data_IF_881757979275
#
_entry.id   IF_881757979275
#
_cell.length_a   1.000
_cell.length_b   1.000
_cell.length_c   1.000
_cell.angle_alpha   90.00
_cell.angle_beta   90.00
_cell.angle_gamma   90.00
#
_symmetry.space_group_name_H-M   'P 1'
#
loop_
_entity.id
_entity.type
_entity.pdbx_description
1 polymer ?
2 branched ?
3 branched ?
4 non-polymer ?
5 non-polymer ?
6 non-polymer ?
7 water ?
#
# COMPACT_ATOMS: atom_id res chain seq x y z
N UNK A 3 8.62 15.64 -4.32
CA UNK A 3 7.59 15.54 -5.36
C UNK A 3 7.68 14.20 -6.14
N UNK A 4 8.88 13.87 -6.67
CA UNK A 4 9.08 12.61 -7.40
C UNK A 4 9.27 11.46 -6.41
N UNK A 5 8.66 10.32 -6.71
CA UNK A 5 8.78 9.11 -5.89
C UNK A 5 9.95 8.31 -6.42
N UNK A 6 10.88 7.90 -5.54
CA UNK A 6 12.00 7.04 -5.93
C UNK A 6 11.71 5.71 -5.29
N UNK A 7 11.60 4.66 -6.10
CA UNK A 7 11.30 3.31 -5.64
C UNK A 7 12.38 2.36 -6.13
N UNK A 8 12.65 1.33 -5.33
CA UNK A 8 13.65 0.33 -5.65
C UNK A 8 13.25 -1.04 -5.13
N UNK A 9 13.87 -2.06 -5.67
CA UNK A 9 13.69 -3.46 -5.30
C UNK A 9 14.76 -3.83 -4.33
N UNK A 10 14.43 -4.77 -3.43
CA UNK A 10 15.38 -5.25 -2.43
C UNK A 10 15.49 -6.75 -2.56
N UNK A 11 16.65 -7.29 -2.24
CA UNK A 11 16.87 -8.72 -2.33
C UNK A 11 16.02 -9.50 -1.34
N UNK A 12 15.53 -10.66 -1.80
CA UNK A 12 14.74 -11.61 -1.05
C UNK A 12 14.72 -12.91 -1.83
N UNK A 13 15.46 -13.89 -1.31
CA UNK A 13 15.49 -15.22 -1.90
C UNK A 13 14.10 -15.89 -1.94
N UNK A 14 13.25 -15.52 -0.98
CA UNK A 14 11.88 -16.02 -0.85
C UNK A 14 10.90 -15.55 -1.91
N UNK A 15 11.26 -14.49 -2.68
CA UNK A 15 10.44 -13.94 -3.75
C UNK A 15 11.05 -14.26 -5.10
N UNK A 16 10.26 -14.91 -5.96
CA UNK A 16 10.65 -15.29 -7.32
C UNK A 16 10.84 -14.00 -8.17
N UNK A 17 11.80 -14.03 -9.08
CA UNK A 17 12.07 -12.89 -9.96
C UNK A 17 13.32 -12.11 -9.56
N UNK A 18 13.28 -10.78 -9.77
CA UNK A 18 14.37 -9.85 -9.50
C UNK A 18 14.93 -9.99 -8.10
N UNK A 19 14.06 -10.10 -7.08
CA UNK A 19 14.47 -10.22 -5.66
C UNK A 19 15.38 -11.43 -5.43
N UNK A 20 15.09 -12.57 -6.09
CA UNK A 20 15.88 -13.81 -5.96
C UNK A 20 17.18 -13.63 -6.71
N UNK A 21 17.13 -13.03 -7.92
CA UNK A 21 18.29 -12.76 -8.75
C UNK A 21 19.26 -11.83 -8.02
N UNK A 22 18.73 -10.84 -7.29
CA UNK A 22 19.55 -9.92 -6.51
C UNK A 22 20.22 -10.65 -5.36
N UNK A 23 19.48 -11.55 -4.69
CA UNK A 23 20.01 -12.37 -3.60
C UNK A 23 21.19 -13.19 -4.09
N UNK A 24 21.01 -13.90 -5.22
CA UNK A 24 22.04 -14.74 -5.84
C UNK A 24 23.28 -13.98 -6.26
N UNK A 25 23.10 -12.72 -6.73
CA UNK A 25 24.22 -11.88 -7.20
C UNK A 25 24.80 -10.99 -6.10
N UNK A 26 24.30 -11.12 -4.88
CA UNK A 26 24.74 -10.31 -3.75
C UNK A 26 24.40 -8.83 -3.87
N UNK A 27 23.27 -8.50 -4.50
CA UNK A 27 22.83 -7.11 -4.70
C UNK A 27 21.74 -6.85 -3.69
N UNK A 28 21.88 -5.78 -2.92
CA UNK A 28 20.92 -5.41 -1.90
C UNK A 28 19.77 -4.55 -2.42
N UNK A 29 20.07 -3.49 -3.18
CA UNK A 29 19.06 -2.54 -3.68
C UNK A 29 19.25 -2.25 -5.17
N UNK A 30 18.17 -2.37 -5.94
CA UNK A 30 18.17 -2.11 -7.39
C UNK A 30 17.05 -1.14 -7.71
N UNK A 31 17.41 0.02 -8.30
CA UNK A 31 16.47 1.08 -8.67
C UNK A 31 15.34 0.57 -9.57
N UNK A 32 14.12 0.96 -9.24
CA UNK A 32 12.96 0.60 -10.05
C UNK A 32 12.58 1.83 -10.91
N UNK A 33 12.36 2.97 -10.28
CA UNK A 33 12.03 4.19 -11.00
C UNK A 33 12.02 5.44 -10.15
N UNK A 34 11.99 6.59 -10.84
CA UNK A 34 11.89 7.94 -10.32
C UNK A 34 10.63 8.47 -11.00
N UNK A 35 9.56 8.59 -10.23
CA UNK A 35 8.26 8.92 -10.79
C UNK A 35 7.71 10.29 -10.52
N UNK A 36 7.80 11.28 -11.45
CA UNK A 36 7.07 12.52 -11.24
C UNK A 36 5.57 12.21 -11.38
N UNK A 37 4.73 13.20 -11.10
CA UNK A 37 3.28 13.09 -11.18
C UNK A 37 2.80 12.79 -12.60
N UNK A 38 3.41 13.44 -13.59
CA UNK A 38 3.06 13.29 -15.00
C UNK A 38 3.56 11.99 -15.64
N UNK A 39 2.61 11.19 -16.16
CA UNK A 39 2.89 9.96 -16.91
C UNK A 39 2.89 10.29 -18.40
N UNK A 40 3.91 9.80 -19.11
CA UNK A 40 4.09 10.02 -20.54
C UNK A 40 3.15 9.18 -21.38
N UNK A 41 2.63 9.77 -22.45
CA UNK A 41 1.76 9.06 -23.38
C UNK A 41 2.22 9.35 -24.80
N UNK A 42 2.04 8.36 -25.66
CA UNK A 42 2.34 8.47 -27.07
C UNK A 42 3.76 8.15 -27.43
N UNK A 43 4.19 8.68 -28.55
CA UNK A 43 5.51 8.48 -29.13
C UNK A 43 6.59 9.20 -28.28
N UNK A 44 7.58 8.46 -27.73
CA UNK A 44 8.66 9.12 -26.99
C UNK A 44 9.43 10.04 -27.93
N UNK A 45 10.05 11.06 -27.37
CA UNK A 45 10.85 12.04 -28.14
C UNK A 45 12.23 11.49 -28.55
N UNK A 46 12.63 10.34 -27.97
CA UNK A 46 13.89 9.66 -28.21
C UNK A 46 13.75 8.20 -27.82
N UNK A 47 14.24 7.32 -28.64
CA UNK A 47 14.19 5.91 -28.32
C UNK A 47 15.45 5.62 -27.52
N UNK A 48 15.26 5.07 -26.34
CA UNK A 48 16.36 4.76 -25.44
C UNK A 48 17.11 3.55 -25.96
N UNK A 49 18.42 3.71 -26.21
CA UNK A 49 19.23 2.60 -26.74
C UNK A 49 19.78 1.77 -25.59
N UNK A 50 20.17 0.52 -25.88
CA UNK A 50 20.77 -0.38 -24.89
C UNK A 50 22.05 0.23 -24.32
N UNK A 51 22.86 0.91 -25.17
CA UNK A 51 24.09 1.58 -24.76
C UNK A 51 23.80 2.70 -23.74
N UNK A 52 22.78 3.52 -23.99
CA UNK A 52 22.37 4.58 -23.05
C UNK A 52 21.88 3.97 -21.74
N UNK A 53 20.99 2.99 -21.82
CA UNK A 53 20.40 2.37 -20.63
C UNK A 53 21.36 1.56 -19.79
N UNK A 54 22.41 0.97 -20.42
CA UNK A 54 23.45 0.23 -19.70
C UNK A 54 24.31 1.16 -18.83
N UNK A 55 24.30 2.49 -19.14
CA UNK A 55 25.00 3.54 -18.38
C UNK A 55 24.33 3.82 -17.01
N UNK A 56 23.19 3.15 -16.68
CA UNK A 56 22.59 3.20 -15.34
C UNK A 56 23.19 1.96 -14.68
N UNK A 57 24.41 2.11 -14.14
CA UNK A 57 25.20 1.02 -13.53
C UNK A 57 24.56 0.52 -12.27
N UNK A 58 24.43 -0.79 -12.17
CA UNK A 58 23.86 -1.42 -10.99
C UNK A 58 22.38 -1.66 -11.03
N UNK A 59 21.63 -0.99 -11.94
CA UNK A 59 20.18 -1.19 -12.05
C UNK A 59 19.87 -2.48 -12.79
N UNK A 60 19.14 -3.37 -12.14
CA UNK A 60 18.75 -4.64 -12.69
C UNK A 60 17.36 -4.57 -13.27
N UNK A 61 17.19 -5.21 -14.41
CA UNK A 61 15.92 -5.32 -15.13
C UNK A 61 15.03 -6.28 -14.32
N UNK A 62 13.73 -6.04 -14.29
CA UNK A 62 12.80 -6.90 -13.58
C UNK A 62 12.41 -8.11 -14.44
N UNK A 63 12.78 -8.09 -15.75
CA UNK A 63 12.48 -9.14 -16.72
C UNK A 63 13.44 -10.33 -16.77
N UNK A 64 12.85 -11.53 -16.61
CA UNK A 64 13.50 -12.84 -16.73
C UNK A 64 14.11 -13.01 -18.14
N UNK A 65 13.46 -12.41 -19.17
CA UNK A 65 13.89 -12.47 -20.57
C UNK A 65 15.31 -11.98 -20.79
N UNK A 66 15.79 -11.05 -19.94
CA UNK A 66 17.17 -10.54 -20.05
C UNK A 66 18.03 -11.09 -18.92
N UNK A 67 17.48 -12.05 -18.16
CA UNK A 67 18.07 -12.69 -16.98
C UNK A 67 18.39 -11.60 -15.94
N UNK A 68 17.43 -10.65 -15.79
CA UNK A 68 17.46 -9.54 -14.84
C UNK A 68 18.71 -8.66 -14.98
N UNK A 69 19.02 -8.25 -16.22
CA UNK A 69 20.17 -7.40 -16.49
C UNK A 69 19.72 -6.03 -17.03
N UNK A 70 19.51 -5.95 -18.34
CA UNK A 70 19.14 -4.73 -19.05
C UNK A 70 18.49 -5.20 -20.37
N UNK A 71 17.55 -4.44 -21.00
CA UNK A 71 17.12 -3.09 -20.65
C UNK A 71 15.62 -2.90 -20.65
N UNK A 72 14.84 -3.96 -20.40
CA UNK A 72 13.37 -3.84 -20.46
C UNK A 72 12.76 -2.88 -19.43
N UNK A 73 13.13 -3.03 -18.15
CA UNK A 73 12.63 -2.13 -17.09
C UNK A 73 13.13 -0.70 -17.35
N UNK A 74 14.46 -0.55 -17.62
CA UNK A 74 15.12 0.72 -17.92
C UNK A 74 14.40 1.48 -19.04
N UNK A 75 14.08 0.81 -20.18
CA UNK A 75 13.37 1.41 -21.33
C UNK A 75 11.92 1.77 -21.00
N UNK A 76 11.22 0.88 -20.31
CA UNK A 76 9.85 1.10 -19.86
C UNK A 76 9.77 2.36 -18.98
N UNK A 77 10.77 2.57 -18.09
CA UNK A 77 10.85 3.76 -17.23
C UNK A 77 11.06 5.04 -18.03
N UNK A 78 11.94 4.98 -19.06
CA UNK A 78 12.16 6.16 -19.90
C UNK A 78 10.91 6.50 -20.70
N UNK A 79 10.25 5.47 -21.24
CA UNK A 79 9.05 5.62 -22.06
C UNK A 79 7.86 6.11 -21.28
N UNK A 80 7.59 5.52 -20.10
CA UNK A 80 6.44 5.88 -19.26
C UNK A 80 6.64 7.08 -18.32
N UNK A 81 7.89 7.32 -17.85
CA UNK A 81 8.10 8.39 -16.87
C UNK A 81 9.16 9.40 -17.21
N UNK A 82 10.03 9.06 -18.16
CA UNK A 82 11.22 9.85 -18.48
C UNK A 82 11.13 10.96 -19.49
N UNK A 83 10.87 10.62 -20.76
CA UNK A 83 10.90 11.57 -21.89
C UNK A 83 10.11 12.84 -21.76
N UNK A 84 8.83 12.74 -21.33
CA UNK A 84 7.95 13.89 -21.24
C UNK A 84 8.23 14.80 -20.04
N UNK A 85 9.07 14.34 -19.08
CA UNK A 85 9.43 15.05 -17.86
C UNK A 85 10.85 15.59 -17.86
N UNK A 86 11.82 14.82 -18.43
CA UNK A 86 13.22 15.20 -18.49
C UNK A 86 13.63 15.81 -19.81
N UNK A 87 12.85 15.55 -20.89
CA UNK A 87 13.00 16.07 -22.26
C UNK A 87 14.19 15.51 -23.01
N UNK A 88 15.29 15.25 -22.29
CA UNK A 88 16.52 14.70 -22.88
C UNK A 88 17.01 13.51 -22.05
N UNK A 89 17.47 12.43 -22.73
CA UNK A 89 17.93 11.21 -22.06
C UNK A 89 19.13 11.40 -21.14
N UNK A 90 20.09 12.25 -21.54
CA UNK A 90 21.31 12.48 -20.78
C UNK A 90 21.06 12.86 -19.31
N UNK A 91 20.36 13.97 -18.94
CA UNK A 91 20.11 14.25 -17.50
C UNK A 91 19.31 13.16 -16.77
N UNK A 92 18.44 12.44 -17.49
CA UNK A 92 17.65 11.35 -16.91
C UNK A 92 18.57 10.15 -16.57
N UNK A 93 19.50 9.80 -17.45
CA UNK A 93 20.47 8.72 -17.23
C UNK A 93 21.36 9.07 -16.04
N UNK A 94 21.87 10.31 -16.00
CA UNK A 94 22.71 10.78 -14.90
C UNK A 94 22.00 10.72 -13.56
N UNK A 95 20.73 11.16 -13.48
CA UNK A 95 19.94 11.10 -12.25
C UNK A 95 19.70 9.66 -11.82
N UNK A 96 19.29 8.80 -12.75
CA UNK A 96 19.03 7.37 -12.47
C UNK A 96 20.30 6.67 -12.02
N UNK A 97 21.42 6.97 -12.69
CA UNK A 97 22.74 6.40 -12.35
C UNK A 97 23.22 6.85 -10.98
N UNK A 98 23.08 8.12 -10.66
CA UNK A 98 23.45 8.68 -9.37
C UNK A 98 22.56 8.10 -8.27
N UNK A 99 21.22 7.97 -8.52
CA UNK A 99 20.27 7.38 -7.58
C UNK A 99 20.66 5.95 -7.28
N UNK A 100 20.97 5.15 -8.32
CA UNK A 100 21.40 3.76 -8.11
C UNK A 100 22.76 3.72 -7.39
N UNK A 101 23.70 4.61 -7.71
CA UNK A 101 25.01 4.66 -7.06
C UNK A 101 24.82 4.89 -5.58
N UNK A 102 23.92 5.83 -5.21
CA UNK A 102 23.54 6.13 -3.83
C UNK A 102 22.91 4.92 -3.17
N UNK A 103 21.96 4.20 -3.84
CA UNK A 103 21.30 3.00 -3.31
C UNK A 103 22.29 1.86 -3.04
N UNK A 104 23.32 1.71 -3.88
CA UNK A 104 24.36 0.68 -3.77
C UNK A 104 25.24 0.90 -2.50
N UNK A 105 25.34 2.16 -2.02
CA UNK A 105 26.14 2.49 -0.82
C UNK A 105 25.62 1.84 0.45
N UNK A 106 24.33 1.63 0.53
CA UNK A 106 23.69 0.99 1.68
C UNK A 106 22.33 1.58 1.94
N UNK A 107 21.90 1.49 3.19
CA UNK A 107 20.60 2.00 3.63
C UNK A 107 20.46 3.48 3.34
N UNK A 108 19.48 3.83 2.49
CA UNK A 108 19.23 5.24 2.19
C UNK A 108 18.73 6.04 3.42
N UNK A 109 18.88 7.39 3.38
CA UNK A 109 18.42 8.28 4.46
C UNK A 109 16.93 8.11 4.69
N UNK A 110 16.13 7.95 3.61
CA UNK A 110 14.69 7.70 3.67
C UNK A 110 14.35 6.42 2.92
N UNK A 111 13.92 5.42 3.67
CA UNK A 111 13.57 4.10 3.16
C UNK A 111 12.30 3.64 3.84
N UNK A 112 11.25 3.45 3.03
CA UNK A 112 9.92 3.04 3.46
C UNK A 112 9.44 1.83 2.69
N UNK A 113 8.94 0.82 3.40
CA UNK A 113 8.43 -0.40 2.80
C UNK A 113 7.25 -0.10 1.86
N UNK A 114 7.17 -0.83 0.76
CA UNK A 114 6.09 -0.74 -0.22
C UNK A 114 5.40 -2.11 -0.25
N UNK A 115 6.18 -3.14 -0.59
CA UNK A 115 5.73 -4.52 -0.69
C UNK A 115 6.56 -5.37 0.29
N UNK A 116 5.90 -6.38 0.90
CA UNK A 116 6.52 -7.29 1.87
C UNK A 116 6.14 -8.72 1.55
N UNK A 117 6.95 -9.65 2.03
CA UNK A 117 6.71 -11.06 2.00
C UNK A 117 6.93 -11.39 3.47
N UNK A 118 5.84 -11.71 4.20
CA UNK A 118 6.00 -12.07 5.60
C UNK A 118 6.64 -13.46 5.64
N UNK A 119 7.75 -13.59 6.38
CA UNK A 119 8.49 -14.84 6.54
C UNK A 119 8.12 -15.42 7.90
N UNK A 120 7.39 -16.56 7.90
CA UNK A 120 6.91 -17.24 9.12
C UNK A 120 8.08 -17.69 10.02
N UNK A 121 9.12 -18.28 9.39
CA UNK A 121 10.32 -18.80 10.07
C UNK A 121 11.10 -17.75 10.87
N UNK A 122 11.32 -16.55 10.29
CA UNK A 122 12.05 -15.48 10.97
C UNK A 122 11.11 -14.54 11.72
N UNK A 123 9.79 -14.64 11.45
CA UNK A 123 8.73 -13.81 12.02
C UNK A 123 8.96 -12.31 11.66
N UNK A 124 9.36 -12.07 10.39
CA UNK A 124 9.68 -10.75 9.84
C UNK A 124 8.97 -10.45 8.54
N UNK A 125 8.72 -9.15 8.34
CA UNK A 125 8.17 -8.61 7.10
C UNK A 125 9.42 -8.35 6.23
N UNK A 126 9.67 -9.22 5.22
CA UNK A 126 10.84 -9.07 4.34
C UNK A 126 10.42 -8.11 3.25
N UNK A 127 11.04 -6.94 3.23
CA UNK A 127 10.73 -5.88 2.27
C UNK A 127 11.31 -6.21 0.92
N UNK A 128 10.44 -6.34 -0.08
CA UNK A 128 10.81 -6.66 -1.46
C UNK A 128 10.90 -5.40 -2.34
N UNK A 129 10.15 -4.33 -1.96
CA UNK A 129 10.20 -3.03 -2.65
C UNK A 129 10.07 -1.94 -1.61
N UNK A 130 10.86 -0.87 -1.78
CA UNK A 130 10.82 0.27 -0.89
C UNK A 130 10.90 1.56 -1.64
N UNK A 131 10.55 2.64 -0.97
CA UNK A 131 10.58 3.97 -1.56
C UNK A 131 11.03 5.03 -0.57
N UNK A 132 11.25 6.25 -1.04
CA UNK A 132 11.71 7.36 -0.20
C UNK A 132 10.64 8.15 0.53
N UNK A 133 9.38 7.68 0.52
CA UNK A 133 8.29 8.34 1.26
C UNK A 133 7.26 7.28 1.67
N UNK A 134 6.56 7.41 2.82
CA UNK A 134 5.57 6.36 3.19
C UNK A 134 4.39 6.23 2.23
N UNK A 135 3.85 5.00 2.14
CA UNK A 135 2.74 4.65 1.23
C UNK A 135 1.95 3.46 1.84
N UNK A 136 0.66 3.22 1.49
CA UNK A 136 -0.02 2.02 2.02
C UNK A 136 0.74 0.75 1.66
N UNK A 137 0.88 -0.17 2.62
CA UNK A 137 1.64 -1.41 2.50
C UNK A 137 0.93 -2.53 1.78
N UNK A 138 1.70 -3.46 1.21
CA UNK A 138 1.18 -4.64 0.50
C UNK A 138 1.96 -5.86 0.98
N UNK A 139 1.23 -6.81 1.58
CA UNK A 139 1.77 -8.07 2.08
C UNK A 139 2.51 -8.01 3.40
N UNK A 140 2.52 -6.83 4.03
CA UNK A 140 3.19 -6.61 5.32
C UNK A 140 2.24 -6.94 6.48
N UNK A 141 2.62 -7.91 7.31
CA UNK A 141 1.81 -8.31 8.45
C UNK A 141 1.99 -7.33 9.61
N UNK A 142 0.87 -6.88 10.20
CA UNK A 142 0.83 -5.93 11.32
C UNK A 142 1.52 -6.53 12.58
N UNK A 143 2.19 -5.68 13.34
CA UNK A 143 2.90 -6.04 14.57
C UNK A 143 4.31 -6.57 14.37
N UNK A 144 4.68 -6.89 13.13
CA UNK A 144 5.99 -7.47 12.81
C UNK A 144 7.03 -6.46 12.42
N UNK A 145 8.26 -6.80 12.74
CA UNK A 145 9.43 -6.01 12.39
C UNK A 145 9.76 -6.20 10.91
N UNK A 146 10.41 -5.18 10.31
CA UNK A 146 10.75 -5.16 8.89
C UNK A 146 12.20 -5.47 8.62
N UNK A 147 12.47 -6.23 7.56
CA UNK A 147 13.84 -6.54 7.16
C UNK A 147 14.06 -5.97 5.77
N UNK A 148 14.86 -4.90 5.71
CA UNK A 148 15.22 -4.19 4.50
C UNK A 148 16.60 -4.69 4.09
N UNK A 149 16.66 -5.69 3.17
CA UNK A 149 17.89 -6.33 2.71
C UNK A 149 18.84 -6.64 3.90
N UNK A 150 18.28 -7.25 4.94
CA UNK A 150 19.01 -7.63 6.14
C UNK A 150 18.92 -6.66 7.30
N UNK A 151 18.65 -5.38 7.04
CA UNK A 151 18.54 -4.35 8.08
C UNK A 151 17.18 -4.43 8.78
N UNK A 152 17.19 -4.68 10.11
CA UNK A 152 15.97 -4.77 10.91
C UNK A 152 15.52 -3.39 11.37
N UNK A 153 14.25 -3.07 11.07
CA UNK A 153 13.58 -1.81 11.40
C UNK A 153 12.25 -2.17 12.02
N UNK A 154 11.90 -1.54 13.17
CA UNK A 154 10.64 -1.81 13.86
C UNK A 154 9.39 -1.38 13.11
N UNK A 155 9.42 -0.21 12.48
CA UNK A 155 8.29 0.28 11.69
C UNK A 155 8.49 0.15 10.19
N UNK A 156 7.52 0.66 9.36
CA UNK A 156 7.69 0.56 7.90
C UNK A 156 8.71 1.52 7.28
N UNK A 157 9.17 2.53 8.06
CA UNK A 157 10.15 3.51 7.62
C UNK A 157 11.33 3.58 8.60
N UNK A 158 12.51 4.01 8.11
CA UNK A 158 13.71 4.14 8.94
C UNK A 158 13.84 5.55 9.54
N UNK A 159 12.71 6.23 9.63
CA UNK A 159 12.57 7.56 10.21
C UNK A 159 11.12 7.69 10.68
N UNK A 160 10.88 8.48 11.74
CA UNK A 160 9.53 8.68 12.29
C UNK A 160 8.67 9.53 11.37
N UNK A 161 7.48 9.03 11.04
CA UNK A 161 6.56 9.75 10.14
C UNK A 161 5.49 10.56 10.90
N UNK A 162 4.78 9.90 11.84
CA UNK A 162 3.68 10.46 12.63
C UNK A 162 4.12 11.44 13.74
N UNK A 163 3.15 12.17 14.33
CA UNK A 163 3.33 13.17 15.40
C UNK A 163 3.62 12.53 16.75
N UNK B 3 -7.07 5.06 -8.19
CA UNK B 3 -5.80 5.49 -7.58
C UNK B 3 -5.83 5.41 -6.04
N UNK B 4 -6.83 6.03 -5.40
CA UNK B 4 -6.97 5.97 -3.94
C UNK B 4 -7.62 4.66 -3.54
N UNK B 5 -7.11 4.06 -2.46
CA UNK B 5 -7.64 2.83 -1.89
C UNK B 5 -8.72 3.20 -0.88
N UNK B 6 -9.92 2.62 -1.01
CA UNK B 6 -10.99 2.82 -0.05
C UNK B 6 -11.09 1.50 0.69
N UNK B 7 -10.96 1.53 2.02
CA UNK B 7 -11.02 0.35 2.88
C UNK B 7 -12.05 0.57 3.97
N UNK B 8 -12.70 -0.50 4.37
CA UNK B 8 -13.72 -0.46 5.40
C UNK B 8 -13.72 -1.74 6.25
N UNK B 9 -14.33 -1.66 7.42
CA UNK B 9 -14.50 -2.74 8.36
C UNK B 9 -15.86 -3.34 8.13
N UNK B 10 -15.97 -4.65 8.40
CA UNK B 10 -17.24 -5.37 8.26
C UNK B 10 -17.57 -6.03 9.59
N UNK B 11 -18.86 -6.16 9.88
CA UNK B 11 -19.28 -6.76 11.12
C UNK B 11 -18.90 -8.24 11.19
N UNK B 12 -18.55 -8.66 12.40
CA UNK B 12 -18.19 -10.04 12.77
C UNK B 12 -18.22 -10.13 14.27
N UNK B 13 -19.25 -10.79 14.79
CA UNK B 13 -19.36 -11.03 16.23
C UNK B 13 -18.17 -11.84 16.79
N UNK B 14 -17.54 -12.66 15.95
CA UNK B 14 -16.38 -13.48 16.29
C UNK B 14 -15.08 -12.73 16.50
N UNK B 15 -15.01 -11.45 16.06
CA UNK B 15 -13.81 -10.61 16.20
C UNK B 15 -14.08 -9.54 17.22
N UNK B 16 -13.23 -9.50 18.24
CA UNK B 16 -13.29 -8.53 19.32
C UNK B 16 -12.97 -7.14 18.74
N UNK B 17 -13.61 -6.12 19.28
CA UNK B 17 -13.40 -4.75 18.82
C UNK B 17 -14.54 -4.22 17.98
N UNK B 18 -14.18 -3.36 17.01
CA UNK B 18 -15.11 -2.71 16.09
C UNK B 18 -16.06 -3.67 15.42
N UNK B 19 -15.57 -4.80 14.91
CA UNK B 19 -16.38 -5.82 14.21
C UNK B 19 -17.52 -6.33 15.08
N UNK B 20 -17.28 -6.53 16.40
CA UNK B 20 -18.30 -7.01 17.35
C UNK B 20 -19.27 -5.88 17.63
N UNK B 21 -18.76 -4.66 17.82
CA UNK B 21 -19.54 -3.47 18.08
C UNK B 21 -20.49 -3.20 16.91
N UNK B 22 -20.02 -3.40 15.67
CA UNK B 22 -20.83 -3.23 14.47
C UNK B 22 -21.94 -4.26 14.44
N UNK B 23 -21.61 -5.51 14.79
CA UNK B 23 -22.59 -6.61 14.85
C UNK B 23 -23.72 -6.24 15.82
N UNK B 24 -23.36 -5.82 17.04
CA UNK B 24 -24.29 -5.43 18.11
C UNK B 24 -25.18 -4.24 17.71
N UNK B 25 -24.62 -3.28 16.94
CA UNK B 25 -25.36 -2.09 16.52
C UNK B 25 -26.04 -2.23 15.16
N UNK B 26 -25.99 -3.43 14.58
CA UNK B 26 -26.58 -3.71 13.28
C UNK B 26 -25.95 -2.95 12.11
N UNK B 27 -24.64 -2.73 12.17
CA UNK B 27 -23.91 -2.02 11.14
C UNK B 27 -23.13 -3.04 10.36
N UNK B 28 -23.30 -3.04 9.05
CA UNK B 28 -22.62 -3.98 8.18
C UNK B 28 -21.24 -3.51 7.74
N UNK B 29 -21.12 -2.25 7.30
CA UNK B 29 -19.86 -1.69 6.80
C UNK B 29 -19.57 -0.31 7.40
N UNK B 30 -18.34 -0.15 7.93
CA UNK B 30 -17.91 1.10 8.53
C UNK B 30 -16.59 1.48 7.88
N UNK B 31 -16.55 2.69 7.28
CA UNK B 31 -15.39 3.22 6.60
C UNK B 31 -14.15 3.24 7.50
N UNK B 32 -13.03 2.77 6.95
CA UNK B 32 -11.76 2.80 7.67
C UNK B 32 -10.95 3.99 7.14
N UNK B 33 -10.74 4.06 5.84
CA UNK B 33 -10.00 5.16 5.22
C UNK B 33 -10.03 5.19 3.71
N UNK B 34 -9.62 6.34 3.15
CA UNK B 34 -9.43 6.62 1.74
C UNK B 34 -7.96 6.97 1.65
N UNK B 35 -7.20 6.06 1.05
CA UNK B 35 -5.77 6.22 1.02
C UNK B 35 -5.14 6.52 -0.31
N UNK B 36 -4.72 7.79 -0.56
CA UNK B 36 -3.89 8.05 -1.76
C UNK B 36 -2.52 7.39 -1.54
N UNK B 37 -1.67 7.45 -2.56
CA UNK B 37 -0.36 6.87 -2.55
C UNK B 37 0.54 7.57 -1.51
N UNK B 38 0.41 8.89 -1.40
CA UNK B 38 1.19 9.70 -0.47
C UNK B 38 0.65 9.62 0.99
N UNK B 39 1.50 9.13 1.89
CA UNK B 39 1.20 9.11 3.33
C UNK B 39 1.85 10.38 3.91
N UNK B 40 1.09 11.07 4.77
CA UNK B 40 1.48 12.32 5.40
C UNK B 40 2.54 12.13 6.46
N UNK B 41 3.53 13.03 6.43
CA UNK B 41 4.65 13.07 7.38
C UNK B 41 4.75 14.44 7.97
N UNK B 42 5.13 14.46 9.24
CA UNK B 42 5.29 15.67 10.00
C UNK B 42 4.04 16.17 10.66
N UNK B 43 4.07 17.44 10.96
CA UNK B 43 3.03 18.17 11.65
C UNK B 43 1.84 18.40 10.71
N UNK B 44 0.61 17.92 11.08
CA UNK B 44 -0.57 18.24 10.25
C UNK B 44 -0.80 19.73 10.16
N UNK B 45 -1.39 20.18 9.06
CA UNK B 45 -1.66 21.59 8.79
C UNK B 45 -2.86 22.12 9.61
N UNK B 46 -3.70 21.18 10.14
CA UNK B 46 -4.92 21.49 10.90
C UNK B 46 -5.22 20.35 11.84
N UNK B 47 -5.57 20.66 13.09
CA UNK B 47 -5.96 19.73 14.15
C UNK B 47 -7.46 19.47 13.92
N UNK B 48 -7.81 18.22 13.54
CA UNK B 48 -9.20 17.82 13.27
C UNK B 48 -9.99 17.83 14.57
N UNK B 49 -11.08 18.62 14.61
CA UNK B 49 -11.87 18.72 15.85
C UNK B 49 -12.92 17.61 15.87
N UNK B 50 -13.44 17.30 17.07
CA UNK B 50 -14.49 16.32 17.25
C UNK B 50 -15.73 16.72 16.46
N UNK B 51 -16.07 18.03 16.43
CA UNK B 51 -17.19 18.59 15.67
C UNK B 51 -17.06 18.30 14.17
N UNK B 52 -15.87 18.53 13.61
CA UNK B 52 -15.60 18.27 12.19
C UNK B 52 -15.70 16.77 11.91
N UNK B 53 -15.05 15.95 12.73
CA UNK B 53 -15.01 14.49 12.53
C UNK B 53 -16.33 13.79 12.75
N UNK B 54 -17.21 14.37 13.62
CA UNK B 54 -18.57 13.82 13.86
C UNK B 54 -19.45 13.97 12.62
N UNK B 55 -19.09 14.89 11.71
CA UNK B 55 -19.77 15.11 10.44
C UNK B 55 -19.54 13.98 9.40
N UNK B 56 -18.73 12.94 9.75
CA UNK B 56 -18.58 11.72 8.93
C UNK B 56 -19.57 10.76 9.60
N UNK B 57 -20.84 10.87 9.19
CA UNK B 57 -21.95 10.11 9.75
C UNK B 57 -21.85 8.63 9.40
N UNK B 58 -22.03 7.80 10.41
CA UNK B 58 -22.01 6.36 10.21
C UNK B 58 -20.67 5.68 10.38
N UNK B 59 -19.55 6.46 10.32
CA UNK B 59 -18.22 5.91 10.50
C UNK B 59 -17.94 5.65 11.97
N UNK B 60 -17.63 4.40 12.30
CA UNK B 60 -17.32 4.01 13.67
C UNK B 60 -15.83 4.00 13.91
N UNK B 61 -15.45 4.48 15.08
CA UNK B 61 -14.08 4.52 15.55
C UNK B 61 -13.67 3.07 15.88
N UNK B 62 -12.42 2.72 15.66
CA UNK B 62 -11.90 1.39 15.97
C UNK B 62 -11.51 1.28 17.46
N UNK B 63 -11.49 2.42 18.18
CA UNK B 63 -11.11 2.51 19.58
C UNK B 63 -12.22 2.27 20.62
N UNK B 64 -11.96 1.31 21.52
CA UNK B 64 -12.77 0.94 22.67
C UNK B 64 -12.95 2.14 23.61
N UNK B 65 -11.93 3.05 23.69
CA UNK B 65 -11.93 4.24 24.54
C UNK B 65 -13.11 5.17 24.26
N UNK B 66 -13.64 5.17 23.02
CA UNK B 66 -14.79 6.01 22.68
C UNK B 66 -16.04 5.14 22.51
N UNK B 67 -15.91 3.86 22.87
CA UNK B 67 -16.93 2.81 22.74
C UNK B 67 -17.34 2.69 21.26
N UNK B 68 -16.29 2.75 20.37
CA UNK B 68 -16.38 2.61 18.92
C UNK B 68 -17.35 3.62 18.28
N UNK B 69 -17.20 4.90 18.64
CA UNK B 69 -18.03 5.98 18.11
C UNK B 69 -17.19 6.95 17.28
N UNK B 70 -16.58 7.95 17.93
CA UNK B 70 -15.77 9.01 17.32
C UNK B 70 -14.85 9.51 18.43
N UNK B 71 -13.65 10.06 18.14
CA UNK B 71 -13.12 10.34 16.81
C UNK B 71 -11.65 9.89 16.65
N UNK B 72 -11.21 8.85 17.38
CA UNK B 72 -9.80 8.43 17.30
C UNK B 72 -9.34 7.92 15.92
N UNK B 73 -10.10 6.99 15.33
CA UNK B 73 -9.80 6.48 13.98
C UNK B 73 -9.92 7.63 12.94
N UNK B 74 -11.02 8.41 13.01
CA UNK B 74 -11.30 9.56 12.15
C UNK B 74 -10.14 10.55 12.14
N UNK B 75 -9.59 10.92 13.32
CA UNK B 75 -8.44 11.84 13.46
C UNK B 75 -7.13 11.23 12.93
N UNK B 76 -6.89 9.95 13.24
CA UNK B 76 -5.73 9.22 12.76
C UNK B 76 -5.69 9.20 11.20
N UNK B 77 -6.87 9.06 10.57
CA UNK B 77 -7.01 9.07 9.11
C UNK B 77 -6.71 10.46 8.52
N UNK B 78 -7.18 11.52 9.19
CA UNK B 78 -6.87 12.87 8.72
C UNK B 78 -5.38 13.17 8.86
N UNK B 79 -4.77 12.74 9.96
CA UNK B 79 -3.36 12.96 10.26
C UNK B 79 -2.44 12.19 9.32
N UNK B 80 -2.71 10.90 9.11
CA UNK B 80 -1.88 10.04 8.28
C UNK B 80 -2.17 10.09 6.76
N UNK B 81 -3.42 10.36 6.36
CA UNK B 81 -3.74 10.31 4.94
C UNK B 81 -4.39 11.54 4.36
N UNK B 82 -4.96 12.37 5.22
CA UNK B 82 -5.80 13.49 4.85
C UNK B 82 -5.18 14.82 4.51
N UNK B 83 -4.56 15.47 5.51
CA UNK B 83 -4.04 16.84 5.41
C UNK B 83 -3.12 17.16 4.26
N UNK B 84 -2.13 16.30 4.01
CA UNK B 84 -1.12 16.54 2.96
C UNK B 84 -1.65 16.26 1.55
N UNK B 85 -2.82 15.61 1.42
CA UNK B 85 -3.44 15.23 0.14
C UNK B 85 -4.66 16.07 -0.21
N UNK B 86 -5.50 16.41 0.80
CA UNK B 86 -6.71 17.20 0.60
C UNK B 86 -6.53 18.68 0.90
N UNK B 87 -5.49 19.04 1.71
CA UNK B 87 -5.07 20.40 2.10
C UNK B 87 -6.02 21.09 3.05
N UNK B 88 -7.33 20.83 2.90
CA UNK B 88 -8.39 21.40 3.72
C UNK B 88 -9.32 20.30 4.20
N UNK B 89 -9.70 20.36 5.49
CA UNK B 89 -10.56 19.34 6.11
C UNK B 89 -11.96 19.21 5.47
N UNK B 90 -12.58 20.33 5.07
CA UNK B 90 -13.92 20.34 4.50
C UNK B 90 -14.12 19.37 3.31
N UNK B 91 -13.37 19.45 2.16
CA UNK B 91 -13.58 18.44 1.09
C UNK B 91 -13.29 17.00 1.51
N UNK B 92 -12.39 16.81 2.47
CA UNK B 92 -12.03 15.48 2.98
C UNK B 92 -13.21 14.89 3.79
N UNK B 93 -13.85 15.70 4.63
CA UNK B 93 -15.02 15.29 5.41
C UNK B 93 -16.17 14.92 4.47
N UNK B 94 -16.44 15.77 3.47
CA UNK B 94 -17.50 15.51 2.49
C UNK B 94 -17.29 14.19 1.72
N UNK B 95 -16.05 13.91 1.30
CA UNK B 95 -15.73 12.67 0.59
C UNK B 95 -15.90 11.45 1.51
N UNK B 96 -15.39 11.53 2.74
CA UNK B 96 -15.48 10.45 3.72
C UNK B 96 -16.93 10.17 4.08
N UNK B 97 -17.74 11.25 4.25
CA UNK B 97 -19.14 11.16 4.57
C UNK B 97 -19.95 10.50 3.42
N UNK B 98 -19.71 10.92 2.17
CA UNK B 98 -20.33 10.34 0.98
C UNK B 98 -19.93 8.86 0.81
N UNK B 99 -18.63 8.54 1.05
CA UNK B 99 -18.14 7.16 0.98
C UNK B 99 -18.84 6.28 1.97
N UNK B 100 -18.97 6.73 3.22
CA UNK B 100 -19.70 5.97 4.24
C UNK B 100 -21.19 5.84 3.89
N UNK B 101 -21.79 6.91 3.34
CA UNK B 101 -23.22 6.86 2.95
C UNK B 101 -23.42 5.76 1.89
N UNK B 102 -22.50 5.68 0.93
CA UNK B 102 -22.48 4.65 -0.11
C UNK B 102 -22.28 3.26 0.49
N UNK B 103 -21.34 3.09 1.44
CA UNK B 103 -21.09 1.81 2.11
C UNK B 103 -22.31 1.31 2.91
N UNK B 104 -23.07 2.23 3.52
CA UNK B 104 -24.29 1.93 4.30
C UNK B 104 -25.42 1.36 3.38
N UNK B 105 -25.40 1.67 2.07
CA UNK B 105 -26.40 1.17 1.11
C UNK B 105 -26.38 -0.35 0.92
N UNK B 106 -25.21 -0.96 1.08
CA UNK B 106 -25.05 -2.38 0.95
C UNK B 106 -23.75 -2.72 0.27
N UNK B 107 -23.72 -3.91 -0.37
CA UNK B 107 -22.54 -4.44 -1.04
C UNK B 107 -22.04 -3.48 -2.12
N UNK B 108 -20.82 -2.95 -1.99
CA UNK B 108 -20.30 -2.02 -3.03
C UNK B 108 -20.14 -2.70 -4.39
N UNK B 109 -19.88 -1.88 -5.43
CA UNK B 109 -19.60 -2.42 -6.75
C UNK B 109 -18.26 -3.15 -6.69
N UNK B 110 -17.30 -2.59 -5.96
CA UNK B 110 -15.98 -3.20 -5.79
C UNK B 110 -15.76 -3.55 -4.33
N UNK B 111 -15.78 -4.86 -4.01
CA UNK B 111 -15.55 -5.33 -2.65
C UNK B 111 -14.61 -6.52 -2.67
N UNK B 112 -13.37 -6.31 -2.09
CA UNK B 112 -12.30 -7.30 -2.03
C UNK B 112 -11.85 -7.52 -0.60
N UNK B 113 -11.77 -8.78 -0.18
CA UNK B 113 -11.32 -9.13 1.18
C UNK B 113 -9.88 -8.63 1.42
N UNK B 114 -9.62 -8.18 2.64
CA UNK B 114 -8.29 -7.72 3.09
C UNK B 114 -7.88 -8.67 4.23
N UNK B 115 -8.69 -8.69 5.30
CA UNK B 115 -8.48 -9.50 6.50
C UNK B 115 -9.68 -10.43 6.69
N UNK B 116 -9.42 -11.66 7.18
CA UNK B 116 -10.42 -12.70 7.43
C UNK B 116 -10.21 -13.31 8.80
N UNK B 117 -11.28 -13.92 9.32
CA UNK B 117 -11.29 -14.71 10.52
C UNK B 117 -11.96 -15.96 10.00
N UNK B 118 -11.20 -17.07 9.88
CA UNK B 118 -11.80 -18.31 9.43
C UNK B 118 -12.66 -18.86 10.57
N UNK B 119 -13.94 -19.15 10.30
CA UNK B 119 -14.89 -19.69 11.27
C UNK B 119 -15.04 -21.18 11.01
N UNK B 120 -14.56 -22.01 11.94
CA UNK B 120 -14.59 -23.49 11.83
C UNK B 120 -16.01 -24.04 11.74
N UNK B 121 -16.94 -23.52 12.57
CA UNK B 121 -18.35 -23.91 12.62
C UNK B 121 -19.11 -23.71 11.31
N UNK B 122 -18.94 -22.56 10.63
CA UNK B 122 -19.63 -22.28 9.36
C UNK B 122 -18.77 -22.68 8.17
N UNK B 123 -17.48 -22.97 8.40
CA UNK B 123 -16.49 -23.36 7.38
C UNK B 123 -16.32 -22.22 6.33
N UNK B 124 -16.30 -20.97 6.84
CA UNK B 124 -16.21 -19.75 6.03
C UNK B 124 -15.12 -18.81 6.50
N UNK B 125 -14.53 -18.07 5.55
CA UNK B 125 -13.62 -16.97 5.84
C UNK B 125 -14.55 -15.77 6.04
N UNK B 126 -14.67 -15.29 7.27
CA UNK B 126 -15.50 -14.15 7.62
C UNK B 126 -14.63 -12.92 7.42
N UNK B 127 -15.00 -12.09 6.45
CA UNK B 127 -14.26 -10.89 6.08
C UNK B 127 -14.49 -9.81 7.12
N UNK B 128 -13.39 -9.38 7.76
CA UNK B 128 -13.44 -8.36 8.80
C UNK B 128 -13.04 -6.99 8.25
N UNK B 129 -12.27 -6.95 7.14
CA UNK B 129 -11.88 -5.73 6.43
C UNK B 129 -11.87 -5.99 4.93
N UNK B 130 -12.37 -5.04 4.16
CA UNK B 130 -12.41 -5.14 2.70
C UNK B 130 -12.01 -3.84 2.06
N UNK B 131 -11.69 -3.88 0.78
CA UNK B 131 -11.33 -2.70 0.01
C UNK B 131 -11.85 -2.75 -1.43
N UNK B 132 -11.72 -1.66 -2.16
CA UNK B 132 -12.22 -1.57 -3.53
C UNK B 132 -11.28 -2.06 -4.62
N UNK B 133 -10.18 -2.71 -4.27
CA UNK B 133 -9.25 -3.31 -5.25
C UNK B 133 -8.55 -4.53 -4.62
N UNK B 134 -8.17 -5.58 -5.39
CA UNK B 134 -7.54 -6.74 -4.76
C UNK B 134 -6.18 -6.49 -4.13
N UNK B 135 -5.88 -7.27 -3.08
CA UNK B 135 -4.66 -7.17 -2.28
C UNK B 135 -4.34 -8.56 -1.67
N UNK B 136 -3.07 -8.89 -1.31
CA UNK B 136 -2.81 -10.18 -0.64
C UNK B 136 -3.59 -10.28 0.68
N UNK B 137 -4.17 -11.46 0.92
CA UNK B 137 -5.05 -11.75 2.05
C UNK B 137 -4.36 -12.00 3.38
N UNK B 138 -5.07 -11.78 4.49
CA UNK B 138 -4.57 -12.01 5.86
C UNK B 138 -5.63 -12.76 6.64
N UNK B 139 -5.27 -13.95 7.11
CA UNK B 139 -6.13 -14.82 7.93
C UNK B 139 -7.20 -15.59 7.18
N UNK B 140 -7.20 -15.49 5.85
CA UNK B 140 -8.17 -16.17 5.00
C UNK B 140 -7.63 -17.58 4.67
N UNK B 141 -8.40 -18.62 4.96
CA UNK B 141 -7.99 -20.00 4.71
C UNK B 141 -8.26 -20.35 3.24
N UNK B 142 -7.23 -20.88 2.55
CA UNK B 142 -7.31 -21.26 1.13
C UNK B 142 -8.39 -22.29 0.88
N UNK B 143 -9.09 -22.15 -0.24
CA UNK B 143 -10.16 -23.06 -0.63
C UNK B 143 -11.42 -22.96 0.20
N UNK B 144 -11.65 -21.80 0.84
CA UNK B 144 -12.84 -21.56 1.67
C UNK B 144 -13.57 -20.34 1.13
N UNK B 145 -14.90 -20.42 1.13
CA UNK B 145 -15.76 -19.32 0.68
C UNK B 145 -15.69 -18.16 1.65
N UNK B 146 -15.99 -16.96 1.17
CA UNK B 146 -15.94 -15.72 1.93
C UNK B 146 -17.32 -15.23 2.30
N UNK B 147 -17.43 -14.63 3.49
CA UNK B 147 -18.66 -14.04 3.99
C UNK B 147 -18.40 -12.57 4.27
N UNK B 148 -18.96 -11.71 3.42
CA UNK B 148 -18.85 -10.25 3.52
C UNK B 148 -20.11 -9.76 4.18
N UNK B 149 -20.08 -9.52 5.51
CA UNK B 149 -21.23 -9.10 6.31
C UNK B 149 -22.51 -9.89 5.93
N UNK B 150 -22.36 -11.22 5.86
CA UNK B 150 -23.46 -12.12 5.52
C UNK B 150 -23.53 -12.56 4.06
N UNK B 151 -22.98 -11.76 3.13
CA UNK B 151 -22.99 -12.08 1.70
C UNK B 151 -21.91 -13.12 1.37
N UNK B 152 -22.32 -14.30 0.85
CA UNK B 152 -21.40 -15.37 0.48
C UNK B 152 -20.85 -15.17 -0.93
N UNK B 153 -19.52 -15.16 -1.04
CA UNK B 153 -18.78 -14.96 -2.29
C UNK B 153 -17.72 -16.07 -2.32
N UNK B 154 -17.60 -16.77 -3.45
CA UNK B 154 -16.62 -17.86 -3.62
C UNK B 154 -15.17 -17.40 -3.61
N UNK B 155 -14.88 -16.30 -4.28
CA UNK B 155 -13.55 -15.72 -4.37
C UNK B 155 -13.34 -14.54 -3.44
N UNK B 156 -12.13 -13.92 -3.43
CA UNK B 156 -11.89 -12.79 -2.51
C UNK B 156 -12.55 -11.47 -2.94
N UNK B 157 -13.05 -11.38 -4.19
CA UNK B 157 -13.68 -10.19 -4.74
C UNK B 157 -15.06 -10.53 -5.32
N UNK B 158 -15.95 -9.53 -5.37
CA UNK B 158 -17.29 -9.73 -5.95
C UNK B 158 -17.29 -9.32 -7.47
N UNK B 159 -16.13 -9.38 -8.10
CA UNK B 159 -15.94 -9.09 -9.52
C UNK B 159 -14.64 -9.76 -9.95
N UNK B 160 -14.45 -9.98 -11.25
CA UNK B 160 -13.20 -10.61 -11.74
C UNK B 160 -12.44 -9.71 -12.71
N UNK B 161 -13.11 -8.67 -13.27
CA UNK B 161 -12.49 -7.73 -14.23
C UNK B 161 -11.38 -6.94 -13.52
N UNK B 162 -10.29 -6.65 -14.24
CA UNK B 162 -9.16 -5.88 -13.69
C UNK B 162 -9.58 -4.45 -13.49
N UNK B 163 -9.22 -3.87 -12.34
CA UNK B 163 -9.58 -2.50 -11.99
C UNK B 163 -8.31 -1.65 -11.78
X LIG C 1 11.68 15.50 -10.42
X LIG C 1 13.16 15.96 -10.42
X LIG C 1 13.41 17.14 -11.39
X LIG C 1 12.83 16.77 -12.76
X LIG C 1 11.34 16.37 -12.59
X LIG C 1 10.70 15.94 -13.92
X LIG C 1 14.28 15.13 -8.41
X LIG C 1 14.85 15.73 -7.14
X LIG C 1 13.79 16.16 -9.12
X LIG C 1 14.87 17.33 -11.46
X LIG C 1 12.82 17.96 -13.52
X LIG C 1 11.25 15.22 -11.73
X LIG C 1 9.33 16.05 -13.63
X LIG C 1 14.22 13.91 -8.77
X LIG C 2 13.30 17.88 -14.83
X LIG C 2 12.76 19.17 -15.47
X LIG C 2 13.51 19.40 -16.79
X LIG C 2 15.03 19.33 -16.68
X LIG C 2 15.47 18.14 -15.82
X LIG C 2 16.88 18.37 -15.30
X LIG C 2 10.32 19.66 -15.23
X LIG C 2 8.99 19.27 -15.79
X LIG C 2 11.35 19.00 -15.81
X LIG C 2 13.10 20.69 -17.29
X LIG C 2 15.55 19.04 -17.98
X LIG C 2 14.65 18.07 -14.62
X LIG C 2 17.38 17.07 -15.02
X LIG C 2 10.48 20.48 -14.33
X LIG C 3 16.16 20.12 -18.64
X LIG C 3 17.13 19.54 -19.67
X LIG C 3 17.52 20.68 -20.64
X LIG C 3 16.29 21.37 -21.26
X LIG C 3 15.36 21.83 -20.13
X LIG C 3 14.06 22.44 -20.66
X LIG C 3 16.53 18.48 -20.44
X LIG C 3 18.36 20.23 -21.69
X LIG C 3 16.76 22.47 -22.05
X LIG C 3 15.04 20.70 -19.29
X LIG C 3 13.41 23.22 -19.61
X LIG C 4 19.57 20.99 -21.80
X LIG C 4 19.93 21.05 -23.31
X LIG C 4 20.10 19.57 -23.77
X LIG C 4 21.16 18.78 -22.93
X LIG C 4 20.83 18.93 -21.42
X LIG C 4 21.90 18.28 -20.54
X LIG C 4 21.10 21.87 -23.61
X LIG C 4 20.25 19.51 -25.19
X LIG C 4 21.16 17.41 -23.29
X LIG C 4 20.57 20.32 -21.01
X LIG C 4 21.52 18.48 -19.16
X LIG C 5 12.32 24.14 -19.92
X LIG C 5 11.12 23.61 -20.82
X LIG C 5 9.86 23.31 -20.02
X LIG C 5 10.20 22.89 -18.59
X LIG C 5 10.75 24.15 -17.88
X LIG C 5 11.01 23.78 -16.39
X LIG C 5 11.30 22.55 -21.84
X LIG C 5 8.89 22.49 -20.73
X LIG C 5 9.04 22.32 -17.95
X LIG C 5 11.91 24.76 -18.64
X LIG C 5 11.71 24.76 -15.62
X LIG D 1 16.35 -19.76 -1.99
X LIG D 1 16.80 -20.92 -1.04
X LIG D 1 16.65 -22.24 -1.85
X LIG D 1 15.21 -22.35 -2.40
X LIG D 1 14.68 -21.10 -3.16
X LIG D 1 13.14 -21.17 -3.37
X LIG D 1 19.06 -20.36 0.34
X LIG D 1 18.67 -20.11 1.79
X LIG D 1 18.23 -20.69 -0.70
X LIG D 1 16.84 -23.30 -0.90
X LIG D 1 15.10 -23.43 -3.29
X LIG D 1 14.99 -19.88 -2.43
X LIG D 1 12.44 -21.02 -2.10
X LIG D 1 20.20 -20.28 -0.03
X LIG D 2 14.29 -24.42 -2.72
X LIG D 2 13.88 -25.09 -4.04
X LIG D 2 13.19 -26.41 -3.67
X LIG D 2 14.13 -27.28 -2.78
X LIG D 2 14.64 -26.50 -1.53
X LIG D 2 15.59 -27.26 -0.61
X LIG D 2 13.35 -23.54 -6.02
X LIG D 2 12.22 -22.76 -6.62
X LIG D 2 12.99 -24.23 -4.86
X LIG D 2 12.87 -27.06 -4.92
X LIG D 2 13.27 -28.26 -2.25
X LIG D 2 15.19 -25.21 -1.89
X LIG D 2 16.71 -27.77 -1.36
X LIG D 2 14.47 -23.56 -6.54
X LIG D 3 13.45 -29.55 -2.79
X LIG D 3 13.19 -30.62 -1.68
X LIG D 3 13.13 -31.97 -2.40
X LIG D 3 12.23 -32.02 -3.63
X LIG D 3 12.56 -30.87 -4.59
X LIG D 3 11.54 -30.82 -5.72
X LIG D 3 11.98 -30.35 -0.93
X LIG D 3 12.76 -32.96 -1.51
X LIG D 3 12.54 -33.27 -4.24
X LIG D 3 12.57 -29.61 -3.93
X LIG D 3 10.54 -29.77 -5.68
X LIG D 4 13.92 -33.70 -1.27
X LIG D 4 13.47 -35.06 -0.70
X LIG D 4 12.82 -34.82 0.67
X LIG D 4 13.84 -34.17 1.59
X LIG D 4 14.17 -32.80 0.96
X LIG D 4 14.94 -31.81 1.84
X LIG D 4 14.56 -35.96 -0.56
X LIG D 4 12.38 -36.04 1.20
X LIG D 4 13.25 -34.10 2.89
X LIG D 4 14.78 -33.01 -0.35
X LIG D 4 16.27 -32.30 1.97
X LIG D 5 10.23 -29.39 -7.03
X LIG D 5 9.55 -27.95 -7.13
X LIG D 5 10.55 -26.76 -7.42
X LIG D 5 11.99 -27.15 -7.92
X LIG D 5 11.68 -28.44 -8.69
X LIG D 5 12.46 -28.85 -9.90
X LIG D 5 8.57 -27.67 -6.11
X LIG D 5 10.60 -25.81 -6.33
X LIG D 5 12.53 -26.18 -8.80
X LIG D 5 11.46 -29.53 -7.80
X LIG D 5 11.52 -29.76 -10.56
X LIG E 1 -7.93 10.79 -4.39
X LIG E 1 -9.21 11.61 -4.70
X LIG E 1 -8.88 13.08 -5.11
X LIG E 1 -7.95 13.68 -4.02
X LIG E 1 -6.71 12.77 -3.88
X LIG E 1 -5.76 13.28 -2.79
X LIG E 1 -11.04 10.05 -5.16
X LIG E 1 -11.89 9.61 -6.33
X LIG E 1 -10.16 10.99 -5.58
X LIG E 1 -10.18 13.76 -5.14
X LIG E 1 -7.48 14.89 -4.52
X LIG E 1 -7.14 11.45 -3.43
X LIG E 1 -4.56 12.62 -3.11
X LIG E 1 -11.07 9.63 -3.96
X LIG E 2 -7.51 16.00 -3.72
X LIG E 2 -6.56 16.99 -4.41
X LIG E 2 -6.77 18.38 -3.79
X LIG E 2 -8.22 18.84 -3.71
X LIG E 2 -9.12 17.69 -3.24
X LIG E 2 -10.56 17.96 -3.67
X LIG E 2 -4.29 16.17 -5.06
X LIG E 2 -2.95 15.89 -4.48
X LIG E 2 -5.17 16.63 -4.14
X LIG E 2 -5.97 19.31 -4.53
X LIG E 2 -8.32 19.85 -2.69
X LIG E 2 -8.81 16.47 -3.91
X LIG E 2 -11.36 17.24 -2.74
X LIG E 2 -4.59 16.03 -6.25
X LIG E 3 -8.47 21.15 -3.17
X LIG E 3 -9.14 21.96 -2.04
X LIG E 3 -8.98 23.45 -2.39
X LIG E 3 -7.50 23.86 -2.63
X LIG E 3 -6.92 22.90 -3.71
X LIG E 3 -5.42 23.15 -3.94
X LIG E 3 -8.50 21.71 -0.76
X LIG E 3 -9.52 24.29 -1.36
X LIG E 3 -7.47 25.23 -3.03
X LIG E 3 -7.11 21.54 -3.31
X LIG E 3 -5.03 22.58 -5.21
X LIG E 4 -10.45 25.23 -1.85
X LIG E 4 -10.31 26.50 -0.98
X LIG E 4 -10.55 26.08 0.48
X LIG E 4 -11.95 25.41 0.69
X LIG E 4 -12.11 24.26 -0.33
X LIG E 4 -13.51 23.63 -0.28
X LIG E 4 -11.16 27.65 -1.39
X LIG E 4 -10.25 27.16 1.38
X LIG E 4 -12.08 24.92 2.03
X LIG E 4 -11.75 24.64 -1.71
X LIG E 4 -13.57 22.59 -1.27
X LIG E 5 -3.76 22.90 -5.84
X LIG E 5 -2.45 22.82 -4.97
X LIG E 5 -1.61 21.57 -5.26
X LIG E 5 -2.47 20.40 -5.75
X LIG E 5 -2.99 20.81 -7.14
X LIG E 5 -3.81 19.60 -7.68
X LIG E 5 -2.47 23.05 -3.51
X LIG E 5 -0.63 21.27 -4.23
X LIG E 5 -1.72 19.18 -5.73
X LIG E 5 -3.69 22.14 -7.13
X LIG E 5 -4.63 19.84 -8.87
X LIG F 1 -21.31 6.99 -4.30
X LIG F 1 -20.07 7.61 -4.99
X LIG F 1 -20.38 8.26 -6.37
X LIG F 1 -21.43 7.46 -7.23
X LIG F 1 -22.56 6.75 -6.39
X LIG F 1 -23.29 5.63 -7.19
X LIG F 1 -18.13 8.07 -3.49
X LIG F 1 -17.56 9.16 -2.62
X LIG F 1 -19.28 8.45 -4.08
X LIG F 1 -19.14 8.34 -7.11
X LIG F 1 -22.03 8.28 -8.27
X LIG F 1 -21.94 6.07 -5.26
X LIG F 1 -22.33 4.59 -7.52
X LIG F 1 -17.63 6.95 -3.64
X LIG F 2 -21.84 7.70 -9.58
X LIG F 2 -22.97 8.08 -10.58
X LIG F 2 -22.57 7.62 -12.02
X LIG F 2 -21.05 7.66 -12.43
X LIG F 2 -20.06 7.72 -11.21
X LIG F 2 -18.73 8.46 -11.55
X LIG F 2 -25.33 8.04 -9.52
X LIG F 2 -26.53 7.10 -9.45
X LIG F 2 -24.30 7.50 -10.27
X LIG F 2 -23.30 8.44 -12.94
X LIG F 2 -20.69 6.57 -13.33
X LIG F 2 -20.64 8.34 -10.03
X LIG F 2 -18.68 9.82 -11.09
X LIG F 2 -25.29 9.16 -8.97
X LIG G 1 23.91 -6.07 1.97
X LIG G 1 25.42 -5.82 1.97
X LIG G 1 26.05 -6.49 3.22
X LIG G 1 25.35 -6.00 4.53
X LIG G 1 23.80 -6.21 4.40
X LIG G 1 22.99 -5.60 5.57
X LIG G 1 26.43 -5.28 -0.27
X LIG G 1 27.06 -5.83 -1.53
X LIG G 1 26.03 -6.20 0.69
X LIG G 1 27.43 -6.07 3.14
X LIG G 1 25.88 -6.58 5.75
X LIG G 1 23.29 -5.59 3.21
X LIG G 1 23.44 -4.24 5.84
X LIG G 1 26.30 -4.08 -0.11
X LIG H 1 27.40 6.14 -12.74
X LIG H 1 28.49 6.92 -13.54
X LIG H 1 29.86 6.24 -13.28
X LIG H 1 29.97 6.34 -11.75
X LIG H 1 28.97 5.24 -11.21
X LIG H 1 29.01 4.79 -9.74
X LIG H 1 27.74 7.90 -15.68
X LIG H 1 27.25 7.44 -17.06
X LIG H 1 28.03 6.82 -14.93
X LIG H 1 31.00 6.80 -14.01
X LIG H 1 31.33 6.52 -11.31
X LIG H 1 27.63 5.79 -11.39
X LIG H 1 28.20 3.64 -9.63
X LIG H 1 27.88 9.06 -15.26
X LIG I 1 23.23 11.10 -3.63
X LIG I 1 22.23 12.21 -4.08
X LIG I 1 22.74 13.65 -3.77
X LIG I 1 23.44 13.77 -2.37
X LIG I 1 24.28 12.50 -1.95
X LIG I 1 24.61 12.47 -0.46
X LIG I 1 20.53 11.54 -5.79
X LIG I 1 20.35 11.51 -7.26
X LIG I 1 21.74 12.05 -5.45
X LIG I 1 21.60 14.54 -3.81
X LIG I 1 24.14 15.06 -2.28
X LIG I 1 23.49 11.29 -2.21
X LIG I 1 23.37 12.40 0.29
X LIG I 1 19.70 11.16 -4.98
X LIG J 1 22.44 -0.41 -29.10
X LIG J 1 23.07 0.64 -28.33
X LIG J 1 22.89 -1.74 -28.61
X LIG J 1 21.00 -0.27 -28.98
X LIG J 1 22.81 -0.27 -30.51
X LIG K 1 -1.94 -15.37 7.35
X LIG K 1 -3.06 -15.82 6.52
X LIG K 1 -2.41 -14.41 8.36
X LIG K 1 -1.34 -16.51 8.04
X LIG K 1 -0.94 -14.70 6.51
X LIG L 1 7.20 0.22 -22.78
X LIG L 1 8.63 -0.09 -23.04
X LIG L 1 7.08 1.36 -21.87
X LIG L 1 6.54 0.58 -24.05
X LIG L 1 6.54 -0.96 -22.17
X LIG M 1 4.34 2.92 -14.03
X LIG M 1 5.21 1.60 -13.72
X LIG M 1 4.85 0.50 -14.85
X LIG M 1 6.71 1.74 -13.53
X LIG M 1 4.55 1.07 -12.37
X LIG M 1 5.04 -0.21 -12.05
X LIG M 1 4.57 -0.48 -10.63
X LIG M 1 5.27 0.47 -9.81
X LIG M 1 3.05 -0.18 -10.43
X LIG M 1 2.17 -1.29 -10.75
X LIG M 1 3.04 0.12 -8.94
X LIG M 1 3.34 -1.10 -8.21
X LIG M 1 4.29 1.03 -8.91
X LIG M 1 4.04 2.50 -9.02
X LIG M 1 3.51 3.17 -7.94
X LIG M 1 3.27 4.49 -8.03
X LIG M 1 3.54 5.23 -9.10
X LIG M 1 4.09 4.59 -10.26
X LIG M 1 4.33 3.22 -10.18
X LIG M 1 3.21 2.58 -6.89
X LIG M 1 3.27 6.60 -9.06
X LIG N 1 -26.64 -6.38 6.59
X LIG N 1 -28.01 -5.75 6.42
X LIG N 1 -29.12 -6.81 6.18
X LIG N 1 -28.69 -7.88 5.12
X LIG N 1 -27.24 -8.39 5.36
X LIG N 1 -26.69 -9.26 4.20
X LIG N 1 -28.24 -3.36 7.16
X LIG N 1 -28.57 -2.42 8.28
X LIG N 1 -28.30 -4.71 7.42
X LIG N 1 -30.22 -6.00 5.63
X LIG N 1 -29.60 -9.02 5.03
X LIG N 1 -26.32 -7.29 5.51
X LIG N 1 -26.93 -8.62 2.94
X LIG N 1 -27.93 -2.91 6.06
X LIG O 1 -23.46 13.03 4.71
X LIG O 1 -24.59 12.12 5.30
X LIG O 1 -25.82 13.00 5.64
X LIG O 1 -25.88 14.50 5.14
X LIG O 1 -24.43 14.97 4.66
X LIG O 1 -23.87 16.43 4.80
X LIG O 1 -25.68 9.90 5.35
X LIG O 1 -26.37 8.76 4.65
X LIG O 1 -25.27 11.00 4.60
X LIG O 1 -26.15 12.75 7.03
X LIG O 1 -26.73 14.34 3.94
X LIG O 1 -23.48 14.24 5.36
X LIG O 1 -22.85 16.79 3.81
X LIG O 1 -25.51 9.78 6.55
X LIG P 1 -21.02 -13.07 20.03
X LIG P 1 -21.89 -14.30 20.44
X LIG P 1 -21.86 -14.39 21.98
X LIG P 1 -20.36 -14.53 22.40
X LIG P 1 -19.40 -13.43 21.81
X LIG P 1 -17.91 -13.83 22.01
X LIG P 1 -24.28 -14.38 19.09
X LIG P 1 -24.35 -15.39 18.02
X LIG P 1 -23.00 -14.63 19.54
X LIG P 1 -22.54 -15.59 22.33
X LIG P 1 -20.27 -14.53 23.83
X LIG P 1 -19.65 -13.24 20.40
X LIG P 1 -17.56 -14.96 21.18
X LIG P 1 -25.22 -13.57 19.38
X LIG Q 1 -14.30 19.93 19.65
X LIG Q 1 -15.08 19.24 20.73
X LIG Q 1 -15.13 19.94 18.43
X LIG Q 1 -13.98 21.34 20.04
X LIG Q 1 -13.03 19.16 19.44
X LIG R 1 -6.91 2.73 21.03
X LIG R 1 -7.96 2.16 21.90
X LIG R 1 -7.04 2.21 19.67
X LIG R 1 -7.02 4.20 21.00
X LIG R 1 -5.59 2.36 21.56
X LIG S 1 -18.67 20.86 9.02
X LIG S 1 -18.51 20.82 10.49
X LIG S 1 -19.25 19.61 8.54
X LIG S 1 -19.57 21.97 8.66
X LIG S 1 -17.36 21.06 8.33
X LIG T 1 -3.20 4.02 7.80
X LIG T 1 -3.99 3.10 8.57
X LIG T 1 -3.55 3.21 10.06
X LIG T 1 -5.54 3.41 8.46
X LIG T 1 -3.59 1.66 7.98
X LIG T 1 -4.59 0.68 8.24
X LIG T 1 -3.86 -0.65 8.31
X LIG T 1 -3.43 -0.84 9.69
X LIG T 1 -4.85 -1.80 8.00
X LIG T 1 -4.82 -2.22 6.63
X LIG T 1 -4.25 -2.87 8.92
X LIG T 1 -2.99 -3.35 8.45
X LIG T 1 -4.06 -2.05 10.23
X LIG T 1 -5.35 -1.81 11.00
X LIG T 1 -6.25 -2.84 11.29
X LIG T 1 -7.40 -2.57 11.97
X LIG T 1 -7.71 -1.33 12.41
X LIG T 1 -6.81 -0.25 12.16
X LIG T 1 -5.64 -0.52 11.45
X LIG T 1 -6.08 -4.01 10.95
X LIG T 1 -8.90 -1.12 13.08
#
# INVERSE_FOLDING_TARGET
>A
RSENITQWNLQDNGTEGIQRAMFQRGVNRSLHGIWPEKICTGVPSHLATDTELKAIHGMMDASEKTNYTCCRLQRHEWNKHGWCNWYNIEPWILLMNKTQANLTEGQPLRECAVTCRYDRDSDLNVVTQARDSPTPLTGCKKGKNFSFAGILVQGPCNFEIAVSDVL
>B
RSENITQWNLQDNGTEGIQRAMFQRGVNRSLHGIWPEKICTGVPSHLATDTELKAIHGMMDASEKTNYTCCRLQRHEWNKHGWCNWYNIEPWILLMNKTQANLTEGQPLRECAVTCRYDRDSDLNVVTQARDSPTPLTGCKKGKNFSFAGILVQGPCNFEIAVSDVL
>C hetero
1 NAG C1 C2 C3 C4 C5 C6 C7 C8 N2 O3 O4 O5 O6 O7
2 NAG C1 C2 C3 C4 C5 C6 C7 C8 N2 O3 O4 O5 O6 O7
3 BMA C1 C2 C3 C4 C5 C6 O2 O3 O4 O5 O6
4 MAN C1 C2 C3 C4 C5 C6 O2 O3 O4 O5 O6
5 BMA C1 C2 C3 C4 C5 C6 O2 O3 O4 O5 O6
>D hetero
1 NAG C1 C2 C3 C4 C5 C6 C7 C8 N2 O3 O4 O5 O6 O7
2 NAG C1 C2 C3 C4 C5 C6 C7 C8 N2 O3 O4 O5 O6 O7
3 BMA C1 C2 C3 C4 C5 C6 O2 O3 O4 O5 O6
4 MAN C1 C2 C3 C4 C5 C6 O2 O3 O4 O5 O6
5 BMA C1 C2 C3 C4 C5 C6 O2 O3 O4 O5 O6
>E hetero
1 NAG C1 C2 C3 C4 C5 C6 C7 C8 N2 O3 O4 O5 O6 O7
2 NAG C1 C2 C3 C4 C5 C6 C7 C8 N2 O3 O4 O5 O6 O7
3 BMA C1 C2 C3 C4 C5 C6 O2 O3 O4 O5 O6
4 MAN C1 C2 C3 C4 C5 C6 O2 O3 O4 O5 O6
5 BMA C1 C2 C3 C4 C5 C6 O2 O3 O4 O5 O6
>F hetero
1 NAG C1 C2 C3 C4 C5 C6 C7 C8 N2 O3 O4 O5 O6 O7
2 NAG C1 C2 C3 C4 C5 C6 C7 C8 N2 O3 O4 O5 O6 O7
>G hetero
1 NAG C1 C2 C3 C4 C5 C6 C7 C8 N2 O3 O4 O5 O6 O7
>H hetero
1 NAG C1 C2 C3 C4 C5 C6 C7 C8 N2 O3 O4 O5 O6 O7
>I hetero
1 NAG C1 C2 C3 C4 C5 C6 C7 C8 N2 O3 O4 O5 O6 O7
>J hetero
1 SO4 S O1 O2 O3 O4
>K hetero
1 SO4 S O1 O2 O3 O4
>L hetero
1 SO4 S O1 O2 O3 O4
>M hetero
1 C5P O3P P O1P O2P O5' C5' C4' O4' C3' O3' C2' O2' C1' N1 C2 N3 C4 C5 C6 O2 N4
>N hetero
1 NAG C1 C2 C3 C4 C5 C6 C7 C8 N2 O3 O4 O5 O6 O7
>O hetero
1 NAG C1 C2 C3 C4 C5 C6 C7 C8 N2 O3 O4 O5 O6 O7
>P hetero
1 NAG C1 C2 C3 C4 C5 C6 C7 C8 N2 O3 O4 O5 O6 O7
>Q hetero
1 SO4 S O1 O2 O3 O4
>R hetero
1 SO4 S O1 O2 O3 O4
>S hetero
1 SO4 S O1 O2 O3 O4
>T hetero
1 C5P O3P P O1P O2P O5' C5' C4' O4' C3' O3' C2' O2' C1' N1 C2 N3 C4 C5 C6 O2 N4
#
